data_IF_987121169821
#
_entry.id   IF_987121169821
#
_cell.length_a   1.000
_cell.length_b   1.000
_cell.length_c   1.000
_cell.angle_alpha   90.00
_cell.angle_beta   90.00
_cell.angle_gamma   90.00
#
_symmetry.space_group_name_H-M   'P 1'
#
loop_
_entity.id
_entity.type
_entity.pdbx_description
1 polymer ?
#
# COMPACT_ATOMS: atom_id res chain seq x y z
N UNK A 1 -36.22 -20.19 18.26
CA UNK A 1 -34.88 -20.00 17.80
C UNK A 1 -34.90 -20.57 16.52
N UNK A 2 -34.34 -19.96 15.54
CA UNK A 2 -33.37 -19.46 14.75
C UNK A 2 -33.45 -18.25 13.72
N UNK A 3 -33.06 -17.08 13.50
CA UNK A 3 -33.34 -16.51 12.46
C UNK A 3 -31.93 -16.57 11.94
N UNK A 4 -31.70 -16.79 10.80
CA UNK A 4 -30.26 -16.93 10.08
C UNK A 4 -30.05 -15.82 9.26
N UNK A 5 -29.35 -14.90 9.11
CA UNK A 5 -29.40 -13.73 8.48
C UNK A 5 -28.17 -13.67 7.74
N UNK A 6 -28.89 -14.14 6.20
CA UNK A 6 -28.17 -13.99 4.77
C UNK A 6 -28.07 -12.47 4.38
N UNK A 7 -27.12 -12.56 4.61
CA UNK A 7 -26.63 -11.13 3.78
C UNK A 7 -26.06 -11.15 2.65
N UNK A 8 -27.39 -11.18 1.62
CA UNK A 8 -27.07 -10.84 0.21
C UNK A 8 -25.79 -9.93 0.46
N UNK A 9 -25.24 -10.88 -0.40
CA UNK A 9 -23.61 -9.99 -1.06
C UNK A 9 -24.82 -9.15 -2.66
N UNK A 10 -24.41 -8.44 -3.13
CA UNK A 10 -24.48 -7.67 -3.94
C UNK A 10 -24.33 -8.76 -5.59
N UNK A 11 -25.03 -8.87 -6.15
CA UNK A 11 -24.95 -10.24 -7.10
C UNK A 11 -24.48 -9.14 -8.52
N UNK A 12 -23.46 -9.13 -9.16
CA UNK A 12 -23.08 -8.07 -9.81
C UNK A 12 -23.59 -8.72 -11.43
N UNK A 13 -24.51 -8.63 -11.72
CA UNK A 13 -25.14 -8.51 -13.69
C UNK A 13 -24.36 -8.45 -14.41
N UNK A 14 -23.98 -9.47 -15.23
CA UNK A 14 -23.05 -8.81 -16.60
C UNK A 14 -24.21 -9.29 -17.78
N UNK A 15 -24.21 -8.25 -18.73
CA UNK A 15 -24.47 -8.53 -20.07
C UNK A 15 -23.68 -9.91 -20.87
N UNK A 16 -24.74 -10.46 -21.75
CA UNK A 16 -24.14 -11.49 -22.47
C UNK A 16 -23.19 -11.39 -23.23
N UNK A 17 -23.23 -9.58 -24.14
CA UNK A 17 -22.30 -9.28 -24.80
C UNK A 17 -20.84 -8.66 -24.31
N UNK A 18 -21.34 -8.83 -22.76
CA UNK A 18 -19.80 -8.17 -22.31
C UNK A 18 -19.42 -9.64 -21.78
N UNK A 19 -20.20 -10.86 -21.47
CA UNK A 19 -18.82 -12.07 -21.11
C UNK A 19 -18.46 -12.73 -22.38
N UNK A 20 -19.53 -12.43 -23.79
CA UNK A 20 -18.34 -12.96 -24.75
C UNK A 20 -16.99 -12.20 -25.35
N UNK A 21 -17.07 -10.63 -24.93
CA UNK A 21 -15.92 -9.90 -24.93
C UNK A 21 -14.72 -10.90 -23.80
N UNK A 22 -14.91 -10.91 -22.80
CA UNK A 22 -14.64 -11.59 -21.65
C UNK A 22 -14.03 -13.14 -22.62
N UNK A 23 -14.67 -13.80 -23.47
CA UNK A 23 -14.31 -15.04 -23.79
C UNK A 23 -13.20 -14.65 -24.83
N UNK A 24 -12.84 -13.38 -25.51
CA UNK A 24 -12.09 -13.47 -27.05
C UNK A 24 -10.97 -12.43 -25.97
N UNK A 25 -10.53 -12.35 -25.08
CA UNK A 25 -9.70 -11.60 -24.44
C UNK A 25 -8.23 -12.79 -24.40
N UNK A 26 -7.24 -12.29 -24.92
CA UNK A 26 -6.27 -13.35 -24.69
C UNK A 26 -5.48 -13.11 -23.67
N UNK A 27 -4.66 -14.13 -23.63
CA UNK A 27 -3.32 -14.44 -22.45
C UNK A 27 -3.20 -13.39 -22.06
N UNK A 28 -2.53 -12.27 -22.48
CA UNK A 28 -1.96 -11.09 -22.56
C UNK A 28 -2.78 -10.29 -21.96
N UNK A 29 -3.80 -10.27 -22.32
CA UNK A 29 -4.85 -8.83 -21.56
C UNK A 29 -5.26 -9.19 -20.21
N UNK A 30 -5.64 -10.75 -20.35
CA UNK A 30 -6.20 -11.31 -19.07
C UNK A 30 -4.68 -10.69 -17.84
N UNK A 31 -3.51 -11.03 -18.17
CA UNK A 31 -2.16 -10.99 -17.69
C UNK A 31 -2.23 -9.05 -17.33
N UNK A 32 -2.47 -8.54 -18.17
CA UNK A 32 -2.86 -7.11 -18.06
C UNK A 32 -3.49 -6.24 -16.77
N UNK A 33 -4.95 -7.09 -17.36
CA UNK A 33 -5.96 -7.24 -16.29
C UNK A 33 -5.78 -7.40 -14.79
N UNK A 34 -4.75 -8.37 -14.57
CA UNK A 34 -4.64 -8.49 -13.34
C UNK A 34 -3.36 -7.90 -12.74
N UNK A 35 -2.73 -7.38 -13.27
CA UNK A 35 -1.29 -6.69 -12.76
C UNK A 35 -2.58 -4.85 -12.67
N UNK A 36 -3.06 -4.65 -13.47
CA UNK A 36 -3.53 -3.37 -13.25
C UNK A 36 -4.45 -3.64 -12.11
N UNK A 37 -5.38 -4.14 -12.02
CA UNK A 37 -6.06 -4.61 -10.99
C UNK A 37 -5.29 -4.75 -9.31
N UNK A 38 -4.42 -5.37 -9.17
CA UNK A 38 -3.11 -5.66 -8.34
C UNK A 38 -2.60 -3.97 -7.92
N UNK A 39 -2.45 -3.95 -8.76
CA UNK A 39 -2.41 -2.31 -8.98
C UNK A 39 -3.36 -1.25 -8.36
N UNK A 40 -4.49 -1.02 -8.48
CA UNK A 40 -5.84 -0.53 -7.94
C UNK A 40 -6.34 -1.02 -6.52
N UNK A 41 -6.07 -2.20 -6.57
CA UNK A 41 -6.54 -2.74 -5.52
C UNK A 41 -5.09 -3.38 -4.34
N UNK A 42 -3.98 -3.59 -4.90
CA UNK A 42 -2.68 -3.62 -4.17
C UNK A 42 -2.19 -2.73 -2.95
N UNK A 43 -3.02 -1.32 -3.13
CA UNK A 43 -3.29 -0.55 -1.70
C UNK A 43 -4.47 -0.44 -0.81
N UNK A 44 -4.98 -2.33 -0.74
CA UNK A 44 -5.44 -2.78 0.58
C UNK A 44 -4.54 -2.27 1.66
N UNK A 45 -5.47 -1.35 2.61
CA UNK A 45 -4.56 -0.65 3.42
C UNK A 45 -4.85 -1.81 4.37
N UNK A 46 -3.42 -2.61 4.40
CA UNK A 46 -3.09 -3.95 5.84
C UNK A 46 -3.44 -2.80 7.02
N UNK A 47 -4.58 -3.41 8.04
CA UNK A 47 -5.26 -3.54 8.90
C UNK A 47 -3.77 -2.66 10.05
N UNK A 48 -3.48 -1.60 10.28
CA UNK A 48 -2.45 -1.00 11.12
C UNK A 48 -3.07 -2.17 12.30
N UNK A 49 -1.39 -2.64 12.87
CA UNK A 49 -1.46 -3.61 14.00
C UNK A 49 -1.06 -2.54 14.76
N UNK A 50 -1.45 -2.62 16.61
CA UNK A 50 -0.45 -1.54 17.33
C UNK A 50 0.85 -2.16 17.85
N UNK A 51 1.67 -1.96 17.75
CA UNK A 51 2.81 -2.18 18.52
C UNK A 51 3.64 -1.71 19.54
N UNK A 52 3.85 -2.48 20.62
CA UNK A 52 4.46 -2.04 21.74
C UNK A 52 6.00 -1.57 22.05
N UNK A 53 6.35 -0.79 21.95
CA UNK A 53 8.12 -0.11 21.52
C UNK A 53 8.90 0.62 22.89
N UNK A 54 9.91 0.07 23.58
CA UNK A 54 10.24 0.87 24.62
C UNK A 54 11.41 1.76 24.07
N UNK A 55 11.31 2.96 23.94
CA UNK A 55 12.51 4.28 23.81
C UNK A 55 12.96 4.43 24.87
N UNK A 56 13.85 5.77 24.83
CA UNK A 56 14.58 6.42 25.72
C UNK A 56 13.79 7.86 25.48
N UNK A 57 13.04 8.53 27.14
CA UNK A 57 11.82 9.54 26.76
C UNK A 57 12.03 10.74 26.26
N UNK A 58 13.62 11.02 26.63
CA UNK A 58 14.23 12.46 26.00
C UNK A 58 14.60 12.20 24.27
N UNK A 59 14.87 11.07 23.73
CA UNK A 59 14.84 10.44 22.69
C UNK A 59 13.33 10.82 21.85
N UNK A 60 12.46 10.04 22.26
CA UNK A 60 10.96 10.28 21.69
C UNK A 60 10.47 11.80 22.03
N UNK A 61 11.14 12.88 22.72
CA UNK A 61 10.50 14.10 22.95
C UNK A 61 11.16 14.77 22.49
N UNK A 62 12.17 14.41 21.62
CA UNK A 62 12.93 15.40 20.86
C UNK A 62 12.10 14.88 19.21
N UNK A 63 12.51 13.35 19.15
CA UNK A 63 11.81 13.44 17.65
C UNK A 63 10.16 13.33 17.29
N UNK A 64 9.37 13.47 18.72
CA UNK A 64 8.31 14.28 18.68
C UNK A 64 8.58 15.77 18.15
N UNK A 65 9.10 16.46 18.81
CA UNK A 65 9.51 17.82 18.78
C UNK A 65 9.76 18.15 16.83
N UNK A 66 10.46 17.51 16.63
CA UNK A 66 11.36 17.35 15.41
C UNK A 66 10.07 17.02 14.21
N UNK A 67 9.14 16.02 14.14
CA UNK A 67 8.00 16.12 13.60
C UNK A 67 7.08 16.86 13.46
N UNK A 68 7.13 17.69 14.44
CA UNK A 68 6.07 18.39 14.66
C UNK A 68 6.25 20.02 13.80
N UNK A 69 7.94 20.22 13.98
CA UNK A 69 8.13 21.47 13.31
C UNK A 69 8.42 21.16 11.64
N UNK A 70 8.25 19.69 11.23
CA UNK A 70 8.37 19.60 9.98
C UNK A 70 6.71 19.26 9.82
N UNK A 71 5.97 19.92 10.14
CA UNK A 71 4.16 19.58 9.63
C UNK A 71 4.16 18.23 9.86
N UNK A 72 4.41 17.05 10.45
CA UNK A 72 3.96 15.50 10.13
C UNK A 72 3.69 14.71 11.63
N UNK A 73 2.78 14.10 11.80
CA UNK A 73 2.65 13.25 12.94
C UNK A 73 3.90 12.00 13.03
N UNK A 74 4.24 12.11 14.36
CA UNK A 74 5.39 11.91 14.88
C UNK A 74 5.11 9.98 14.24
N UNK A 75 4.37 9.24 14.83
CA UNK A 75 3.94 7.61 13.95
C UNK A 75 3.98 7.90 12.10
N UNK A 76 3.87 8.94 11.71
CA UNK A 76 3.49 9.19 10.56
C UNK A 76 5.23 9.12 10.04
N UNK A 77 5.81 9.82 10.70
CA UNK A 77 7.46 9.74 10.26
C UNK A 77 7.77 8.57 10.94
N UNK A 78 7.82 7.32 12.24
CA UNK A 78 7.96 5.88 12.18
C UNK A 78 7.72 5.20 10.73
N UNK A 79 6.67 5.67 10.80
CA UNK A 79 5.94 4.80 9.38
C UNK A 79 6.93 4.85 7.84
N UNK A 80 7.62 5.95 7.66
CA UNK A 80 8.24 6.62 6.83
C UNK A 80 9.27 6.21 7.17
N UNK A 81 9.85 6.15 7.88
CA UNK A 81 11.52 5.73 8.60
C UNK A 81 11.73 3.98 8.35
N UNK A 82 9.88 3.41 8.61
CA UNK A 82 9.98 1.86 8.25
C UNK A 82 10.62 1.62 6.74
N UNK A 83 9.20 2.41 5.96
CA UNK A 83 9.41 1.65 4.56
C UNK A 83 10.64 2.44 3.63
N UNK A 84 11.73 3.66 3.94
CA UNK A 84 12.83 3.44 3.29
C UNK A 84 14.22 2.76 3.88
N UNK A 85 13.32 1.82 5.45
CA UNK A 85 14.35 1.00 5.50
C UNK A 85 14.59 0.01 4.78
N UNK A 86 13.07 -0.57 4.55
CA UNK A 86 12.39 -2.00 3.38
C UNK A 86 13.10 -1.65 1.88
N UNK A 87 12.64 -0.02 1.47
CA UNK A 87 12.98 0.21 0.28
C UNK A 87 14.11 1.28 0.28
N UNK A 88 15.03 1.38 0.19
CA UNK A 88 16.19 2.38 0.40
C UNK A 88 16.06 3.07 -0.98
N UNK A 89 16.34 4.64 -0.50
CA UNK A 89 16.14 5.04 -2.19
C UNK A 89 16.93 4.77 -2.65
N UNK A 90 16.97 4.37 -3.90
CA UNK A 90 18.09 4.05 -5.34
C UNK A 90 19.05 5.11 -5.33
N UNK A 91 20.44 4.58 -4.58
CA UNK A 91 21.37 5.24 -4.67
C UNK A 91 21.88 6.07 -5.87
N UNK A 92 22.01 7.25 -6.09
CA UNK A 92 22.17 8.51 -7.40
C UNK A 92 23.37 7.34 -7.81
N UNK A 93 22.80 7.02 -9.17
CA UNK A 93 23.51 6.39 -10.14
C UNK A 93 24.42 7.63 -10.64
N UNK A 94 25.81 7.07 -9.60
CA UNK A 94 27.10 7.83 -10.20
C UNK A 94 27.04 8.01 -12.01
N UNK A 95 26.98 9.26 -12.36
CA UNK A 95 26.82 8.96 -13.56
C UNK A 95 28.43 8.61 -13.75
N UNK A 96 28.57 8.06 -14.54
CA UNK A 96 30.16 7.57 -15.36
C UNK A 96 30.67 8.65 -16.01
N UNK A 97 32.10 9.14 -15.28
CA UNK A 97 32.34 9.87 -16.15
C UNK A 97 32.53 11.40 -15.41
N UNK A 98 32.41 11.89 -14.08
CA UNK A 98 33.29 12.96 -13.47
C UNK A 98 34.30 12.64 -12.83
N UNK A 99 35.45 13.69 -13.55
CA UNK A 99 36.69 13.33 -13.14
C UNK A 99 36.95 14.36 -11.89
N UNK A 100 37.92 13.71 -11.23
CA UNK A 100 38.79 14.63 -10.05
C UNK A 100 38.99 15.64 -9.92
#
# INVERSE_FOLDING_TARGET
MSRENRHSRPVQHFSDEYLQRCRELSPDDIARFLENFKRIHGTANSRSRLISLKVPEALLAAFKTQARLRGIPYQTQIKNLMRLWLVPPEAPQRKAGEPR
#
